data_IF_816303848655
#
_entry.id   IF_816303848655
#
_cell.length_a   1.000
_cell.length_b   1.000
_cell.length_c   1.000
_cell.angle_alpha   90.00
_cell.angle_beta   90.00
_cell.angle_gamma   90.00
#
_symmetry.space_group_name_H-M   'P 1'
#
loop_
_entity.id
_entity.type
_entity.pdbx_description
1 polymer ?
#
# COMPACT_ATOMS: atom_id res chain seq x y z
N UNK A 1 -65.32 19.50 -53.26
CA UNK A 1 -65.46 18.17 -52.66
C UNK A 1 -64.57 18.28 -51.88
N UNK A 2 -64.09 18.38 -49.96
CA UNK A 2 -64.73 17.29 -49.28
C UNK A 2 -63.83 15.87 -48.92
N UNK A 3 -63.13 15.99 -47.74
CA UNK A 3 -62.95 16.53 -46.43
C UNK A 3 -61.37 16.45 -46.04
N UNK A 4 -61.41 17.29 -45.03
CA UNK A 4 -60.93 17.23 -43.60
C UNK A 4 -59.80 15.67 -43.46
N UNK A 5 -59.03 16.74 -42.26
CA UNK A 5 -59.48 16.60 -40.76
C UNK A 5 -57.89 17.36 -40.19
N UNK A 6 -58.24 18.45 -39.50
CA UNK A 6 -57.59 19.17 -38.15
C UNK A 6 -56.42 18.14 -37.32
N UNK A 7 -55.24 18.03 -37.39
CA UNK A 7 -54.56 17.74 -36.09
C UNK A 7 -54.58 18.45 -34.93
N UNK A 8 -54.97 18.19 -34.16
CA UNK A 8 -55.44 18.91 -32.60
C UNK A 8 -53.61 18.52 -32.04
N UNK A 9 -53.36 19.97 -31.74
CA UNK A 9 -51.50 20.32 -31.02
C UNK A 9 -51.91 19.90 -29.63
N UNK A 10 -51.05 18.85 -29.40
CA UNK A 10 -50.32 18.35 -28.34
C UNK A 10 -48.80 19.13 -27.54
N UNK A 11 -48.68 19.38 -26.78
CA UNK A 11 -47.37 19.98 -26.10
C UNK A 11 -46.68 18.39 -26.13
N UNK A 12 -45.39 18.86 -26.45
CA UNK A 12 -44.22 17.25 -25.98
C UNK A 12 -44.46 17.76 -24.34
N UNK A 13 -44.70 16.33 -24.06
CA UNK A 13 -44.22 16.28 -22.54
C UNK A 13 -42.51 16.02 -23.07
N UNK A 14 -42.09 16.73 -21.69
CA UNK A 14 -40.76 16.72 -21.44
C UNK A 14 -40.48 14.86 -20.50
N UNK A 15 -39.72 14.50 -21.50
CA UNK A 15 -39.67 13.07 -20.64
C UNK A 15 -37.68 13.15 -20.85
N UNK A 16 -37.33 13.81 -19.59
CA UNK A 16 -35.88 13.97 -19.46
C UNK A 16 -35.85 12.28 -18.66
N UNK A 17 -35.48 11.44 -19.36
CA UNK A 17 -34.53 10.13 -19.02
C UNK A 17 -33.35 10.63 -18.55
N UNK A 18 -32.40 10.20 -17.32
CA UNK A 18 -31.44 10.41 -17.25
C UNK A 18 -30.69 9.71 -18.15
N UNK A 19 -29.69 10.18 -19.48
CA UNK A 19 -29.13 9.10 -20.40
C UNK A 19 -28.40 8.46 -19.61
N UNK A 20 -27.89 7.24 -20.17
CA UNK A 20 -27.17 5.65 -19.36
C UNK A 20 -25.77 5.96 -20.06
N UNK A 21 -24.95 7.40 -19.88
CA UNK A 21 -23.97 7.87 -20.00
C UNK A 21 -22.87 8.79 -19.07
N UNK A 22 -23.61 8.86 -17.99
CA UNK A 22 -22.94 9.97 -17.00
C UNK A 22 -21.77 9.33 -15.91
N UNK A 23 -21.72 7.72 -15.75
CA UNK A 23 -20.84 6.76 -15.19
C UNK A 23 -20.29 5.71 -16.74
N UNK A 24 -18.87 6.20 -16.46
CA UNK A 24 -17.87 5.37 -16.94
C UNK A 24 -17.12 4.46 -16.46
N UNK A 25 -17.97 3.62 -15.35
CA UNK A 25 -17.61 2.63 -14.84
C UNK A 25 -17.91 1.34 -15.28
N UNK A 26 -16.95 0.47 -14.99
CA UNK A 26 -17.08 -1.46 -15.92
C UNK A 26 -18.70 -1.63 -14.92
N UNK A 27 -20.04 -2.30 -15.31
CA UNK A 27 -20.71 -2.48 -15.04
C UNK A 27 -21.06 -3.25 -13.82
N UNK A 28 -21.66 -2.49 -12.47
CA UNK A 28 -21.44 -3.28 -11.30
C UNK A 28 -22.23 -4.33 -11.17
N UNK A 29 -21.70 -5.23 -10.31
CA UNK A 29 -22.65 -6.55 -10.22
C UNK A 29 -24.28 -6.06 -9.31
N UNK A 30 -25.08 -6.50 -10.22
CA UNK A 30 -26.89 -5.90 -9.64
C UNK A 30 -26.92 -6.42 -8.48
N UNK A 31 -26.42 -7.48 -7.87
CA UNK A 31 -26.82 -8.30 -6.24
C UNK A 31 -26.03 -7.55 -5.53
N UNK A 32 -27.04 -6.85 -4.74
CA UNK A 32 -26.55 -6.15 -3.47
C UNK A 32 -25.69 -7.24 -2.20
N UNK A 33 -25.90 -8.47 -2.44
CA UNK A 33 -24.68 -9.61 -1.66
C UNK A 33 -23.50 -8.90 -2.59
N UNK A 34 -23.25 -9.44 -3.47
CA UNK A 34 -22.17 -8.92 -4.66
C UNK A 34 -21.23 -7.67 -4.21
N UNK A 35 -22.42 -6.86 -3.77
CA UNK A 35 -21.69 -5.65 -3.69
C UNK A 35 -21.10 -5.33 -1.77
N UNK A 36 -22.18 -5.61 -1.06
CA UNK A 36 -21.11 -5.80 -0.05
C UNK A 36 -20.13 -6.67 0.25
N UNK A 37 -20.25 -8.08 -0.52
CA UNK A 37 -19.01 -9.07 -0.93
C UNK A 37 -17.94 -7.75 -0.94
N UNK A 38 -18.09 -7.34 -2.13
CA UNK A 38 -17.25 -6.31 -2.52
C UNK A 38 -16.12 -5.30 -1.59
N UNK A 39 -17.36 -4.45 -1.20
CA UNK A 39 -17.06 -3.86 0.05
C UNK A 39 -15.87 -4.53 0.92
N UNK A 40 -16.60 -5.66 1.45
CA UNK A 40 -15.38 -6.59 2.43
C UNK A 40 -14.26 -6.68 2.33
N UNK A 41 -14.31 -6.98 0.91
CA UNK A 41 -12.92 -7.20 0.04
C UNK A 41 -11.51 -6.04 -0.13
N UNK A 42 -12.45 -4.75 -0.55
CA UNK A 42 -11.57 -3.43 -0.31
C UNK A 42 -11.69 -3.40 0.49
N UNK A 43 -12.08 -3.29 1.82
CA UNK A 43 -11.50 -3.10 3.20
C UNK A 43 -10.55 -3.87 3.63
N UNK A 44 -10.46 -5.33 3.22
CA UNK A 44 -9.51 -6.16 3.65
C UNK A 44 -8.12 -5.48 2.88
N UNK A 45 -8.07 -5.10 1.23
CA UNK A 45 -7.47 -4.82 0.32
C UNK A 45 -6.45 -3.67 1.23
N UNK A 46 -7.73 -2.29 1.51
CA UNK A 46 -7.02 -1.53 2.13
C UNK A 46 -5.99 -1.07 3.66
N UNK A 47 -7.00 -2.26 4.41
CA UNK A 47 -5.92 -2.45 5.39
C UNK A 47 -4.71 -3.41 5.23
N UNK A 48 -4.51 -4.14 3.85
CA UNK A 48 -3.15 -4.99 4.14
C UNK A 48 -2.74 -4.25 3.32
N UNK A 49 -2.74 -2.88 2.18
CA UNK A 49 -2.09 -1.63 1.56
C UNK A 49 -1.41 -0.96 3.23
N UNK A 50 -2.61 -0.28 3.53
CA UNK A 50 -1.60 0.44 4.72
C UNK A 50 -0.63 0.13 5.70
N UNK A 51 -0.94 -1.97 6.31
CA UNK A 51 0.21 -2.31 6.54
C UNK A 51 1.33 -2.47 6.04
N UNK A 52 1.55 -2.56 4.87
CA UNK A 52 2.86 -2.24 3.97
C UNK A 52 3.04 -1.00 3.71
N UNK A 53 2.14 -0.19 3.38
CA UNK A 53 3.02 1.21 3.85
C UNK A 53 3.75 1.87 4.77
N UNK A 54 3.16 1.04 5.74
CA UNK A 54 3.98 1.19 7.43
C UNK A 54 4.75 0.58 7.63
N UNK A 55 4.73 -0.22 7.39
CA UNK A 55 6.22 -1.52 7.22
C UNK A 55 7.50 -0.60 6.37
N UNK A 56 6.96 -0.31 5.15
CA UNK A 56 7.80 0.07 3.84
C UNK A 56 8.45 1.86 4.65
N UNK A 57 7.68 2.53 5.55
CA UNK A 57 8.17 3.67 6.02
C UNK A 57 8.92 3.56 7.13
N UNK A 58 8.57 2.47 7.97
CA UNK A 58 9.58 2.45 9.17
C UNK A 58 10.78 1.93 8.15
N UNK A 59 10.72 0.98 7.41
CA UNK A 59 12.19 0.95 6.84
C UNK A 59 13.03 1.46 5.97
N UNK A 60 12.49 2.74 5.78
CA UNK A 60 12.80 3.73 5.16
C UNK A 60 13.44 4.54 6.09
N UNK A 61 12.94 4.59 6.70
CA UNK A 61 13.41 5.47 8.30
C UNK A 61 14.41 5.06 8.70
N UNK A 62 14.69 3.76 8.85
CA UNK A 62 15.64 2.69 9.24
C UNK A 62 17.06 3.59 8.42
N UNK A 63 16.57 2.90 6.92
CA UNK A 63 17.87 2.98 5.93
C UNK A 63 18.43 4.23 5.99
N UNK A 64 17.06 5.63 6.34
CA UNK A 64 17.32 7.35 6.64
C UNK A 64 18.86 7.51 7.55
N UNK A 65 18.49 6.83 8.68
CA UNK A 65 19.04 6.97 10.03
C UNK A 65 20.22 5.87 9.95
N UNK A 66 20.49 5.04 8.56
CA UNK A 66 21.83 4.24 8.30
C UNK A 66 22.33 5.14 7.35
N UNK A 67 22.11 5.59 6.71
CA UNK A 67 22.70 6.86 5.46
C UNK A 67 23.26 8.15 6.55
N UNK A 68 22.74 8.55 7.71
CA UNK A 68 23.16 9.50 8.07
C UNK A 68 24.35 9.07 9.09
N UNK A 69 24.41 8.08 9.58
CA UNK A 69 25.49 7.21 10.68
C UNK A 69 26.73 7.17 9.50
N UNK A 70 26.46 6.88 8.27
CA UNK A 70 27.31 6.52 7.53
C UNK A 70 28.12 7.87 7.49
N UNK A 71 27.74 8.90 7.67
CA UNK A 71 28.21 10.27 7.16
C UNK A 71 29.11 10.80 8.47
N UNK A 72 28.37 10.88 9.79
CA UNK A 72 28.95 10.51 10.76
C UNK A 72 30.28 9.83 11.25
N UNK A 73 30.56 8.93 10.41
CA UNK A 73 31.44 7.80 10.30
C UNK A 73 33.02 8.11 9.55
N UNK A 74 32.18 8.91 8.28
CA UNK A 74 33.38 9.72 7.49
C UNK A 74 34.33 10.61 8.35
N UNK A 75 33.08 11.54 8.94
CA UNK A 75 34.15 12.74 9.64
C UNK A 75 34.71 12.73 10.79
N UNK A 76 34.52 11.52 11.64
CA UNK A 76 34.89 10.73 13.23
C UNK A 76 35.84 9.65 12.66
N UNK A 77 36.66 9.22 12.40
CA UNK A 77 37.90 8.29 12.92
C UNK A 77 37.97 8.26 13.58
N UNK A 78 37.84 6.77 14.25
CA UNK A 78 37.42 5.87 15.52
C UNK A 78 38.58 5.47 16.72
N UNK A 79 38.31 6.93 17.38
CA UNK A 79 39.37 6.82 18.68
C UNK A 79 38.18 6.16 19.75
N UNK A 80 36.67 6.20 19.30
CA UNK A 80 36.09 5.39 20.39
C UNK A 80 36.06 3.67 19.86
N UNK A 81 36.92 2.82 20.82
CA UNK A 81 36.77 1.68 20.68
C UNK A 81 35.14 1.27 21.38
N UNK A 82 34.27 0.79 20.77
CA UNK A 82 32.92 0.13 20.50
C UNK A 82 33.02 -0.81 22.11
N UNK A 83 32.09 0.05 23.11
CA UNK A 83 32.54 -0.85 24.19
C UNK A 83 31.22 -2.35 24.29
N UNK A 84 30.82 -2.13 22.91
CA UNK A 84 30.01 -3.42 22.84
C UNK A 84 30.24 -4.52 21.38
N UNK A 85 31.19 -5.67 21.61
CA UNK A 85 31.88 -6.21 20.93
C UNK A 85 31.33 -6.92 19.99
N UNK A 86 30.07 -7.15 19.24
CA UNK A 86 29.57 -7.99 18.77
C UNK A 86 29.77 -7.91 16.97
N UNK A 87 29.78 -6.89 16.59
CA UNK A 87 29.55 -6.61 14.88
C UNK A 87 31.07 -6.52 14.28
N UNK A 88 31.47 -6.65 13.58
CA UNK A 88 32.84 -7.07 13.11
C UNK A 88 32.66 -6.44 11.87
N UNK A 89 32.15 -5.35 11.52
CA UNK A 89 31.59 -4.26 10.38
C UNK A 89 32.89 -3.62 10.61
N UNK A 90 33.39 -3.54 10.03
CA UNK A 90 34.45 -2.11 9.99
C UNK A 90 33.82 -0.75 9.82
N UNK A 91 32.44 -1.07 9.42
CA UNK A 91 31.49 0.44 8.89
C UNK A 91 30.29 -0.18 9.69
N UNK A 92 30.39 -0.71 11.00
CA UNK A 92 29.21 -0.15 11.82
C UNK A 92 28.71 1.25 12.23
N UNK A 93 27.45 0.90 12.44
CA UNK A 93 26.43 1.96 12.56
C UNK A 93 25.42 2.21 13.26
N UNK A 94 25.81 1.00 13.87
CA UNK A 94 24.52 0.55 15.46
C UNK A 94 24.93 1.46 16.49
N UNK A 95 25.61 1.94 16.78
CA UNK A 95 25.79 3.48 18.16
C UNK A 95 26.13 4.59 17.49
N UNK A 96 25.59 4.98 16.14
CA UNK A 96 25.40 6.34 15.42
C UNK A 96 23.87 6.68 14.97
N UNK A 97 22.85 5.40 14.97
CA UNK A 97 21.36 5.08 15.07
C UNK A 97 20.88 5.89 15.98
N UNK A 98 19.82 5.90 15.97
CA UNK A 98 18.14 6.54 16.75
C UNK A 98 18.67 5.15 17.48
N UNK A 99 18.04 5.67 19.14
CA UNK A 99 17.54 4.31 20.03
C UNK A 99 16.67 3.14 19.60
N UNK A 100 15.76 3.44 18.89
CA UNK A 100 14.78 2.77 18.51
C UNK A 100 14.83 1.85 17.42
N UNK A 101 16.39 2.03 16.62
CA UNK A 101 16.89 1.08 15.74
C UNK A 101 18.15 0.40 16.36
N UNK A 102 18.44 0.48 17.60
CA UNK A 102 19.19 -0.30 17.80
C UNK A 102 19.51 -1.57 18.38
N UNK A 103 17.91 -1.87 18.29
CA UNK A 103 17.79 -3.58 18.59
C UNK A 103 17.31 -4.12 17.39
N UNK A 104 18.80 -5.18 17.14
CA UNK A 104 19.17 -5.30 15.39
C UNK A 104 19.18 -6.99 15.64
N UNK A 105 18.91 -7.90 15.00
CA UNK A 105 19.24 -9.21 14.36
C UNK A 105 20.94 -9.46 14.19
N UNK A 106 21.55 -10.18 14.21
CA UNK A 106 22.76 -10.33 14.01
C UNK A 106 22.75 -11.95 13.49
N UNK A 107 23.75 -11.73 12.72
CA UNK A 107 23.98 -13.13 11.88
C UNK A 107 25.98 -13.33 11.79
N UNK A 108 25.94 -14.98 11.39
CA UNK A 108 27.56 -15.01 11.23
C UNK A 108 27.83 -15.68 10.32
N UNK A 109 28.74 -14.78 9.48
CA UNK A 109 29.17 -14.72 8.18
C UNK A 109 30.01 -16.33 7.63
N UNK A 110 29.36 -16.82 6.80
CA UNK A 110 29.67 -18.24 6.59
C UNK A 110 31.05 -18.67 6.07
N UNK A 111 32.25 -17.09 5.52
CA UNK A 111 33.51 -17.18 5.24
C UNK A 111 34.28 -16.97 6.22
N UNK A 112 34.25 -15.35 6.73
CA UNK A 112 35.08 -15.16 7.93
C UNK A 112 34.77 -15.68 9.25
N UNK A 113 33.34 -16.43 9.60
CA UNK A 113 32.71 -17.05 10.69
C UNK A 113 32.50 -15.59 11.76
N UNK A 114 32.77 -14.38 11.61
CA UNK A 114 32.54 -12.99 11.79
C UNK A 114 31.01 -13.17 12.62
N UNK A 115 30.45 -12.01 13.36
CA UNK A 115 29.29 -11.55 13.78
C UNK A 115 29.50 -10.43 13.30
N UNK A 116 27.96 -10.15 12.57
CA UNK A 116 27.83 -8.69 12.29
C UNK A 116 25.97 -8.38 12.39
N UNK A 117 25.73 -7.14 12.77
CA UNK A 117 24.61 -6.95 12.66
C UNK A 117 24.04 -6.74 11.49
N UNK A 118 22.46 -7.51 11.10
CA UNK A 118 21.68 -7.35 10.02
C UNK A 118 22.22 -5.83 9.33
N UNK A 119 21.50 -4.85 9.52
CA UNK A 119 21.95 -3.58 8.94
C UNK A 119 23.03 -3.31 8.54
N UNK A 120 23.83 -3.48 9.39
CA UNK A 120 25.66 -3.17 8.88
C UNK A 120 26.01 -3.71 7.74
N UNK A 121 24.94 -5.07 7.30
CA UNK A 121 25.46 -5.61 5.87
C UNK A 121 24.35 -5.38 4.54
N UNK A 122 23.36 -4.83 5.00
CA UNK A 122 22.87 -4.19 4.18
C UNK A 122 21.15 -4.76 4.54
N UNK A 123 20.65 -5.47 5.09
CA UNK A 123 19.51 -6.01 5.38
C UNK A 123 18.55 -5.35 6.60
N UNK A 124 17.67 -4.59 5.79
CA UNK A 124 16.78 -3.93 6.13
C UNK A 124 15.33 -3.92 6.84
N UNK A 125 14.66 -5.04 6.20
CA UNK A 125 13.62 -5.37 6.37
C UNK A 125 13.45 -7.16 7.12
N UNK A 126 12.25 -7.55 7.61
CA UNK A 126 11.78 -8.42 7.81
C UNK A 126 11.78 -10.08 6.40
N UNK A 127 11.89 -9.60 5.25
CA UNK A 127 11.79 -9.44 3.78
C UNK A 127 13.51 -10.14 3.61
N UNK A 128 14.15 -9.01 4.36
CA UNK A 128 15.52 -9.26 4.09
C UNK A 128 16.19 -10.71 4.87
N UNK A 129 16.00 -9.90 5.80
CA UNK A 129 16.47 -11.15 6.74
C UNK A 129 16.53 -12.82 6.87
N UNK A 130 14.60 -12.74 6.42
CA UNK A 130 14.46 -14.24 6.09
C UNK A 130 15.47 -14.89 4.31
N UNK A 131 16.49 -14.23 3.92
CA UNK A 131 17.63 -14.34 3.34
C UNK A 131 18.25 -14.90 3.45
N UNK A 132 17.98 -14.46 5.18
CA UNK A 132 19.94 -15.09 5.83
C UNK A 132 20.07 -16.61 5.50
N UNK A 133 20.79 -17.11 5.36
CA UNK A 133 21.21 -18.77 6.04
C UNK A 133 22.12 -18.72 5.89
N UNK A 134 22.98 -19.91 6.17
CA UNK A 134 24.25 -20.87 6.70
C UNK A 134 25.26 -20.24 5.82
N UNK A 135 25.03 -19.88 4.51
CA UNK A 135 25.65 -19.42 3.35
C UNK A 135 26.08 -17.94 3.09
N UNK A 136 25.18 -17.73 4.40
CA UNK A 136 25.19 -15.74 4.20
C UNK A 136 26.54 -15.00 4.44
N UNK A 137 27.06 -14.76 3.07
CA UNK A 137 28.24 -13.86 3.54
C UNK A 137 28.01 -12.22 4.08
N UNK A 138 28.82 -11.82 5.06
CA UNK A 138 29.23 -10.19 5.02
C UNK A 138 29.47 -9.51 3.87
N UNK A 139 29.63 -8.23 3.89
CA UNK A 139 29.62 -6.97 2.64
C UNK A 139 31.13 -7.76 2.19
N UNK A 140 31.91 -7.35 3.18
CA UNK A 140 33.50 -7.39 2.76
C UNK A 140 33.90 -8.71 2.39
N UNK A 141 33.32 -10.32 3.21
CA UNK A 141 33.45 -11.51 1.97
C UNK A 141 32.60 -11.57 0.61
N UNK A 142 31.62 -10.63 0.71
CA UNK A 142 31.23 -10.12 -0.90
C UNK A 142 31.47 -10.32 -2.09
N UNK A 143 32.58 -9.02 -1.33
CA UNK A 143 33.21 -8.23 -2.37
C UNK A 143 34.60 -8.13 -1.75
N UNK A 144 35.33 -9.16 -1.99
CA UNK A 144 36.86 -8.62 -1.20
C UNK A 144 37.86 -7.95 -1.95
N UNK A 145 38.57 -7.28 -1.18
CA UNK A 145 39.64 -6.12 -1.72
C UNK A 145 38.76 -4.55 -2.84
N UNK A 146 37.56 -4.52 -2.60
CA UNK A 146 36.41 -4.11 -3.09
C UNK A 146 35.81 -2.77 -1.79
N UNK A 147 35.65 -3.62 -1.07
CA UNK A 147 34.75 -3.19 -0.11
C UNK A 147 35.30 -2.22 0.62
N UNK A 148 34.46 -0.80 0.52
CA UNK A 148 34.85 0.39 1.11
C UNK A 148 33.75 1.11 1.81
N UNK A 149 33.90 2.19 2.52
CA UNK A 149 32.86 3.14 3.40
C UNK A 149 32.03 3.52 2.48
N UNK A 150 32.55 3.96 0.92
CA UNK A 150 31.80 4.81 -0.09
C UNK A 150 31.21 3.57 -0.98
N UNK A 151 31.54 2.19 -1.20
CA UNK A 151 30.52 1.52 -1.84
C UNK A 151 29.31 0.77 -0.85
N UNK A 152 29.45 0.81 0.86
CA UNK A 152 28.22 0.84 1.49
C UNK A 152 27.66 1.79 1.34
N UNK A 153 27.91 3.71 1.34
CA UNK A 153 27.06 4.34 1.18
C UNK A 153 26.37 4.43 -0.80
N UNK A 154 27.13 3.56 -1.53
CA UNK A 154 26.57 3.50 -3.33
C UNK A 154 25.16 2.82 -2.92
N UNK A 155 25.75 1.71 -1.64
CA UNK A 155 24.66 0.70 -2.06
C UNK A 155 23.84 1.20 -0.95
N UNK A 156 23.52 1.95 -0.18
CA UNK A 156 22.30 2.55 0.58
C UNK A 156 21.69 3.54 -0.11
N UNK A 157 22.26 4.22 -0.60
CA UNK A 157 21.37 5.32 -1.69
C UNK A 157 20.47 4.85 -2.52
N UNK A 158 20.92 3.36 -3.09
CA UNK A 158 20.24 2.64 -4.40
C UNK A 158 19.27 1.67 -3.50
N UNK A 159 19.22 1.35 -2.16
CA UNK A 159 17.83 0.72 -1.36
C UNK A 159 16.85 2.02 -1.17
N UNK A 160 17.52 2.87 -0.91
CA UNK A 160 16.74 3.87 0.09
C UNK A 160 16.02 4.20 -0.96
N UNK A 161 16.27 4.53 -2.62
CA UNK A 161 15.82 4.80 -4.00
C UNK A 161 14.40 4.03 -3.80
N UNK A 162 14.90 2.36 -4.06
CA UNK A 162 13.71 1.76 -4.39
C UNK A 162 12.83 2.02 -2.93
N UNK A 163 13.21 1.58 -2.10
CA UNK A 163 12.51 2.34 -0.94
C UNK A 163 11.41 3.09 -1.37
N UNK A 164 11.39 4.32 -1.85
CA UNK A 164 10.76 5.35 -2.17
C UNK A 164 9.81 5.00 -3.21
N UNK A 165 10.40 4.38 -4.08
CA UNK A 165 9.78 4.01 -5.14
C UNK A 165 8.94 2.99 -5.11
N UNK A 166 8.90 1.94 -4.32
CA UNK A 166 7.82 1.24 -3.83
C UNK A 166 6.51 1.58 -2.74
N UNK A 167 7.23 2.73 -2.03
CA UNK A 167 6.61 3.07 -0.86
C UNK A 167 5.37 4.12 -1.88
N UNK A 168 5.59 4.60 -2.93
CA UNK A 168 5.02 5.84 -4.09
C UNK A 168 4.14 4.80 -4.27
N UNK A 169 4.40 3.70 -4.87
CA UNK A 169 3.63 2.56 -5.59
C UNK A 169 2.68 2.25 -5.01
N UNK A 170 2.79 1.53 -3.82
CA UNK A 170 1.54 1.25 -2.63
C UNK A 170 0.60 2.88 -1.79
N UNK A 171 1.19 3.78 -1.92
CA UNK A 171 0.55 5.11 -1.45
C UNK A 171 -0.37 4.82 -2.89
N UNK A 172 -0.12 5.19 -3.82
CA UNK A 172 -0.93 4.96 -4.85
C UNK A 172 -2.21 3.88 -4.92
N UNK A 173 -1.71 2.35 -4.45
CA UNK A 173 -2.67 1.71 -4.53
C UNK A 173 -3.60 1.71 -3.48
N UNK A 174 -3.13 2.25 -2.00
CA UNK A 174 -4.00 2.88 -1.15
C UNK A 174 -5.09 3.73 -1.73
N UNK A 175 -4.56 5.10 -2.11
CA UNK A 175 -5.62 5.96 -2.63
C UNK A 175 -6.34 5.51 -3.32
N UNK A 176 -6.00 4.89 -4.32
CA UNK A 176 -7.22 3.72 -5.56
C UNK A 176 -8.11 3.59 -4.60
N UNK A 177 -7.74 2.30 -3.80
CA UNK A 177 -8.81 1.30 -2.33
C UNK A 177 -9.67 2.21 -2.02
N UNK A 178 -9.27 3.66 -1.53
CA UNK A 178 -9.74 4.34 -0.83
C UNK A 178 -10.85 5.00 -1.90
N UNK A 179 -10.83 5.55 -2.88
CA UNK A 179 -11.69 5.86 -3.65
C UNK A 179 -12.28 5.18 -4.43
N UNK A 180 -12.36 3.75 -4.32
CA UNK A 180 -12.81 2.89 -4.82
C UNK A 180 -14.07 2.82 -4.00
N UNK A 181 -13.66 2.15 -2.69
CA UNK A 181 -14.50 1.92 -1.58
C UNK A 181 -15.71 3.19 -0.79
N UNK A 182 -15.16 4.42 -1.30
CA UNK A 182 -15.62 5.67 -0.98
C UNK A 182 -16.76 6.03 -2.04
N UNK A 183 -16.22 5.49 -3.32
CA UNK A 183 -17.56 5.70 -4.38
C UNK A 183 -18.35 4.55 -3.88
N UNK A 184 -17.85 3.70 -3.74
CA UNK A 184 -18.79 2.31 -3.45
C UNK A 184 -19.97 2.06 -2.07
N UNK A 185 -19.21 2.97 -1.08
CA UNK A 185 -20.63 3.77 0.13
C UNK A 185 -21.13 4.03 -0.42
N UNK A 186 -20.90 5.70 -1.20
CA UNK A 186 -21.75 6.44 -1.41
C UNK A 186 -22.79 6.05 -2.05
N UNK A 187 -22.45 4.95 -3.24
CA UNK A 187 -23.98 4.60 -4.01
C UNK A 187 -24.94 3.85 -3.28
N UNK A 188 -24.32 3.18 -2.15
CA UNK A 188 -24.87 2.10 -1.00
C UNK A 188 -26.00 3.26 -0.29
N UNK A 189 -25.46 4.61 0.23
CA UNK A 189 -26.74 5.59 0.67
C UNK A 189 -27.62 6.15 -0.14
N UNK A 190 -27.13 6.25 -1.19
CA UNK A 190 -27.66 7.17 -2.54
C UNK A 190 -28.96 5.86 -2.80
N UNK A 191 -28.69 4.50 -2.95
CA UNK A 191 -29.81 2.94 -3.41
C UNK A 191 -30.47 2.73 -2.15
N UNK A 192 -30.47 3.54 -0.92
CA UNK A 192 -31.27 3.24 0.18
C UNK A 192 -31.82 4.39 0.57
N UNK A 193 -31.79 5.53 -0.14
CA UNK A 193 -32.88 6.79 0.08
C UNK A 193 -34.59 6.72 0.33
N UNK A 194 -34.55 8.18 0.68
CA UNK A 194 -36.78 8.06 0.22
C UNK A 194 -37.15 7.44 -0.83
N UNK A 195 -36.43 7.38 -1.77
CA UNK A 195 -36.46 7.35 -3.11
C UNK A 195 -37.06 5.89 -3.89
N UNK A 196 -36.19 5.16 -2.72
CA UNK A 196 -36.50 3.19 -2.94
C UNK A 196 -37.60 3.40 -1.85
N UNK A 197 -37.81 3.88 -0.83
CA UNK A 197 -38.84 3.53 -0.57
C UNK A 197 -40.41 3.72 -0.82
N UNK A 198 -40.43 5.02 -1.42
CA UNK A 198 -41.45 5.98 -2.19
C UNK A 198 -42.08 4.76 -3.57
N UNK A 199 -41.20 4.05 -4.09
CA UNK A 199 -40.84 3.60 -5.12
C UNK A 199 -41.00 1.86 -4.60
N UNK A 200 -40.82 1.51 -3.69
CA UNK A 200 -41.16 0.31 -3.49
C UNK A 200 -42.67 0.43 -2.59
N UNK A 201 -43.19 1.53 -2.15
CA UNK A 201 -44.70 2.13 -1.76
C UNK A 201 -45.40 1.90 -3.06
N UNK A 202 -45.15 2.57 -3.91
CA UNK A 202 -45.78 2.63 -5.40
C UNK A 202 -46.19 1.30 -6.19
N UNK A 203 -44.72 0.36 -5.99
CA UNK A 203 -44.92 -1.25 -6.02
C UNK A 203 -45.90 -2.26 -5.38
N UNK A 204 -45.78 -1.90 -3.99
CA UNK A 204 -46.86 -2.00 -3.18
C UNK A 204 -48.59 -1.61 -3.13
N UNK A 205 -48.51 -0.51 -4.01
CA UNK A 205 -49.80 -0.02 -4.08
C UNK A 205 -50.39 -0.27 -5.12
N UNK A 206 -49.71 -0.72 -6.23
CA UNK A 206 -49.75 -1.37 -7.42
C UNK A 206 -49.82 -2.90 -7.24
N UNK A 207 -50.06 -3.53 -6.66
CA UNK A 207 -50.26 -5.05 -6.05
C UNK A 207 -48.63 -5.89 -6.69
N UNK A 208 -47.96 -4.87 -6.81
CA UNK A 208 -46.92 -5.72 -7.35
C UNK A 208 -45.60 -5.77 -6.08
N UNK A 209 -45.81 -6.52 -5.09
CA UNK A 209 -45.40 -6.92 -3.96
C UNK A 209 -43.79 -7.81 -3.79
N UNK A 210 -42.73 -7.23 -4.29
CA UNK A 210 -41.72 -8.12 -5.06
C UNK A 210 -41.65 -9.15 -3.35
N UNK A 211 -41.64 -9.43 -2.49
CA UNK A 211 -42.09 -10.43 -1.61
C UNK A 211 -43.25 -11.48 -2.23
N UNK A 212 -43.92 -11.62 -2.76
CA UNK A 212 -44.67 -12.69 -3.35
C UNK A 212 -43.81 -13.54 -4.26
N UNK A 213 -43.16 -13.55 -4.16
CA UNK A 213 -42.50 -14.21 -5.68
C UNK A 213 -40.50 -15.36 -4.76
N UNK A 214 -40.85 -14.98 -3.46
CA UNK A 214 -39.60 -15.76 -2.98
C UNK A 214 -40.38 -16.47 -1.71
N UNK A 215 -41.00 -17.61 -2.19
CA UNK A 215 -41.77 -18.59 -1.09
C UNK A 215 -41.36 -19.75 -1.81
#
# INVERSE_FOLDING_TARGET
MTEKTEKIFRPKSFSHSPDRNDFPFEELPLDLKKQKKKLTELSDIEKSVEDRVEALETVLQLVTAVDVALDRLEVNRPGRRRTDQQCHSDHCCINLIDRKFKDQETFICATCKEEFHTICCGFFSAADCSLITSSTKCQACRFPGQFSLQHKRRHIVKVRKTLELMLNEEMILLENAQIEKETLQEMFQQSSGQTLREMERLMRSMGCDCRAWYQ
#
